data_IF_585192981705
#
_entry.id   IF_585192981705
#
_cell.length_a   1.000
_cell.length_b   1.000
_cell.length_c   1.000
_cell.angle_alpha   90.00
_cell.angle_beta   90.00
_cell.angle_gamma   90.00
#
_symmetry.space_group_name_H-M   'P 1'
#
loop_
_entity.id
_entity.type
_entity.pdbx_description
1 polymer ?
#
# COMPACT_ATOMS: atom_id res chain seq x y z
N UNK A 1 0.50 7.71 -25.67
CA UNK A 1 1.10 7.05 -24.66
C UNK A 1 0.63 5.59 -24.80
N UNK A 2 1.16 4.87 -24.64
CA UNK A 2 1.26 3.63 -24.69
C UNK A 2 0.99 2.70 -23.71
N UNK A 3 -0.36 2.21 -23.18
CA UNK A 3 -0.41 1.44 -22.22
C UNK A 3 0.37 -0.05 -22.15
N UNK A 4 0.67 -0.22 -20.81
CA UNK A 4 1.38 -1.63 -20.69
C UNK A 4 0.48 -3.04 -21.65
N UNK A 5 1.58 -3.74 -22.26
CA UNK A 5 0.89 -5.11 -22.39
C UNK A 5 0.44 -5.92 -21.22
N UNK A 6 -0.18 -7.04 -21.71
CA UNK A 6 -0.34 -7.74 -20.52
C UNK A 6 0.63 -8.59 -19.75
N UNK A 7 1.28 -9.26 -20.79
CA UNK A 7 2.86 -9.58 -20.45
C UNK A 7 4.04 -8.76 -19.86
N UNK A 8 3.83 -7.35 -19.65
CA UNK A 8 4.84 -6.75 -19.33
C UNK A 8 3.98 -6.36 -18.04
N UNK A 9 3.21 -6.43 -17.68
CA UNK A 9 2.38 -6.14 -16.29
C UNK A 9 2.27 -7.12 -15.75
N UNK A 10 2.31 -8.54 -15.89
CA UNK A 10 2.86 -9.92 -15.60
C UNK A 10 4.61 -9.98 -14.81
N UNK A 11 5.35 -9.97 -15.87
CA UNK A 11 6.45 -9.70 -15.91
C UNK A 11 7.06 -9.84 -14.83
N UNK A 12 7.26 -8.85 -13.57
CA UNK A 12 7.33 -8.87 -11.89
C UNK A 12 7.27 -10.30 -11.67
N UNK A 13 6.32 -11.23 -12.06
CA UNK A 13 6.22 -12.38 -11.09
C UNK A 13 7.29 -13.41 -11.55
N UNK A 14 8.20 -12.75 -12.05
CA UNK A 14 8.90 -14.22 -12.66
C UNK A 14 10.33 -13.75 -12.55
N UNK A 15 10.63 -12.69 -11.20
CA UNK A 15 11.77 -12.00 -11.34
C UNK A 15 13.24 -13.01 -10.36
N UNK A 16 12.61 -14.41 -10.21
CA UNK A 16 13.18 -15.26 -9.73
C UNK A 16 14.05 -14.92 -8.53
N UNK A 17 13.34 -14.00 -7.17
CA UNK A 17 14.10 -13.56 -5.74
C UNK A 17 14.37 -14.66 -4.94
N UNK A 18 16.07 -14.86 -5.59
CA UNK A 18 16.63 -16.10 -5.02
C UNK A 18 17.04 -15.81 -3.00
N UNK A 19 17.01 -14.44 -2.63
CA UNK A 19 17.40 -14.24 -1.54
C UNK A 19 16.64 -12.90 -0.60
N UNK A 20 15.73 -12.87 0.14
CA UNK A 20 14.47 -11.89 0.62
C UNK A 20 15.50 -11.01 1.55
N UNK A 21 15.75 -9.78 1.68
CA UNK A 21 16.33 -9.00 2.69
C UNK A 21 15.27 -8.91 3.87
N UNK A 22 13.92 -9.27 3.41
CA UNK A 22 13.13 -9.20 4.81
C UNK A 22 11.75 -10.18 4.23
N UNK A 23 11.53 -10.71 5.66
CA UNK A 23 10.22 -11.58 5.54
C UNK A 23 8.72 -10.79 6.24
N UNK A 24 7.94 -10.75 5.69
CA UNK A 24 6.50 -10.02 6.16
C UNK A 24 5.28 -11.23 5.44
N UNK A 25 4.36 -11.52 6.70
CA UNK A 25 3.23 -11.74 6.31
C UNK A 25 2.02 -10.62 6.41
N UNK A 26 1.37 -10.35 5.32
CA UNK A 26 0.02 -9.74 5.18
C UNK A 26 -1.29 -10.73 5.78
N UNK A 27 -1.59 -9.83 6.46
CA UNK A 27 -3.44 -10.88 6.73
C UNK A 27 -4.24 -9.86 6.61
N UNK A 28 -5.78 -10.53 6.61
CA UNK A 28 -6.53 -9.44 6.68
C UNK A 28 -6.75 -8.23 5.83
N UNK A 29 -6.60 -8.70 4.62
CA UNK A 29 -5.82 -7.79 3.49
C UNK A 29 -7.41 -7.59 2.81
N UNK A 30 -7.69 -6.10 2.32
CA UNK A 30 -8.86 -5.30 1.90
C UNK A 30 -8.49 -4.69 0.83
N UNK A 31 -8.73 -4.98 -0.61
CA UNK A 31 -8.96 -4.16 -1.54
C UNK A 31 -9.98 -3.14 -1.92
N UNK A 32 -9.94 -2.03 -1.68
CA UNK A 32 -11.21 -1.32 -2.29
C UNK A 32 -10.77 -0.48 -3.21
N UNK A 33 -11.47 -0.49 -4.28
CA UNK A 33 -10.73 0.73 -5.54
C UNK A 33 -12.14 1.32 -6.31
N UNK A 34 -11.83 2.67 -6.15
CA UNK A 34 -12.90 3.58 -7.63
C UNK A 34 -11.94 3.82 -8.53
N UNK A 35 -12.99 4.31 -9.11
CA UNK A 35 -12.80 5.02 -10.45
C UNK A 35 -12.53 6.29 -10.61
N UNK A 36 -11.62 6.85 -10.84
CA UNK A 36 -11.11 8.42 -10.70
C UNK A 36 -10.46 8.99 -12.25
N UNK A 37 -10.68 9.92 -12.23
CA UNK A 37 -10.13 10.97 -13.10
C UNK A 37 -8.87 10.80 -13.77
N UNK A 38 -8.46 10.13 -14.99
CA UNK A 38 -6.80 9.80 -15.21
C UNK A 38 -6.23 11.53 -14.97
N UNK A 39 -6.66 12.03 -15.65
CA UNK A 39 -5.86 13.62 -15.80
C UNK A 39 -5.25 14.27 -14.38
N UNK A 40 -6.65 14.50 -13.64
CA UNK A 40 -6.04 14.06 -12.06
C UNK A 40 -4.79 13.68 -11.30
N UNK A 41 -5.14 12.40 -11.82
CA UNK A 41 -4.17 11.08 -11.07
C UNK A 41 -3.05 11.91 -11.86
N UNK A 42 -2.86 11.69 -12.69
CA UNK A 42 -1.69 11.73 -13.49
C UNK A 42 -0.95 13.28 -13.15
N UNK A 43 -1.46 14.86 -12.90
CA UNK A 43 -1.01 15.47 -12.62
C UNK A 43 -0.28 15.95 -11.24
N UNK A 44 -0.51 14.49 -10.29
CA UNK A 44 -0.12 14.52 -9.24
C UNK A 44 1.09 13.43 -9.02
N UNK A 45 1.39 12.92 -9.93
CA UNK A 45 2.93 11.84 -10.29
C UNK A 45 3.61 12.83 -10.80
N UNK A 46 5.44 12.06 -10.12
CA UNK A 46 6.59 12.85 -10.51
C UNK A 46 6.59 12.62 -12.02
N UNK A 47 7.54 13.26 -12.70
CA UNK A 47 7.89 13.35 -13.77
C UNK A 47 8.85 11.79 -14.10
N UNK A 48 8.21 11.38 -15.42
CA UNK A 48 8.61 9.82 -15.89
C UNK A 48 7.46 8.98 -15.57
N UNK A 49 6.97 9.14 -14.35
CA UNK A 49 5.60 7.61 -14.54
C UNK A 49 4.32 8.57 -15.05
N UNK A 50 3.98 7.65 -15.95
CA UNK A 50 2.41 7.45 -16.34
C UNK A 50 1.22 6.77 -15.51
N UNK A 51 0.21 7.23 -15.69
CA UNK A 51 -1.00 6.45 -15.12
C UNK A 51 -1.13 4.85 -15.85
N UNK A 52 -1.28 4.16 -15.31
CA UNK A 52 -1.63 2.55 -15.89
C UNK A 52 -3.14 2.53 -15.76
N UNK A 53 -3.76 2.67 -17.24
CA UNK A 53 -5.24 2.40 -17.33
C UNK A 53 -5.58 0.91 -17.53
N UNK A 54 -6.85 0.65 -16.83
CA UNK A 54 -7.05 -0.62 -16.83
C UNK A 54 -8.85 -0.27 -17.40
N UNK A 55 -8.92 -0.92 -18.50
CA UNK A 55 -10.54 -0.55 -19.50
C UNK A 55 -10.69 1.12 -19.87
N UNK A 56 -9.81 1.60 -20.13
CA UNK A 56 -9.75 3.19 -20.17
C UNK A 56 -9.60 4.06 -18.88
N UNK A 57 -9.97 3.56 -17.91
CA UNK A 57 -10.25 4.02 -16.41
C UNK A 57 -8.77 4.34 -15.53
N UNK A 58 -9.02 5.06 -14.54
CA UNK A 58 -7.93 5.10 -13.85
C UNK A 58 -8.37 4.84 -12.79
N UNK A 59 -7.42 4.13 -11.91
CA UNK A 59 -8.36 3.57 -10.51
C UNK A 59 -6.99 3.70 -8.84
N UNK A 60 -7.97 4.79 -8.12
CA UNK A 60 -7.55 4.56 -6.68
C UNK A 60 -7.80 3.58 -5.86
N UNK A 61 -6.89 2.79 -5.12
CA UNK A 61 -7.01 1.86 -4.42
C UNK A 61 -6.59 2.44 -3.18
N UNK A 62 -7.76 1.87 -2.53
CA UNK A 62 -7.43 1.97 -0.58
C UNK A 62 -7.00 0.96 -0.36
N UNK A 63 -6.09 0.29 0.71
CA UNK A 63 -5.60 -1.03 1.06
C UNK A 63 -5.06 -0.92 2.32
N UNK A 64 -5.80 -1.55 3.35
CA UNK A 64 -5.64 -1.60 4.64
C UNK A 64 -5.43 -3.13 4.83
N UNK A 65 -4.36 -3.02 5.66
CA UNK A 65 -4.00 -4.65 5.76
C UNK A 65 -3.09 -4.67 7.28
N UNK A 66 -2.85 -5.97 7.48
CA UNK A 66 -2.57 -6.40 8.98
C UNK A 66 -0.79 -6.85 8.75
N UNK A 67 -0.02 -5.91 8.69
CA UNK A 67 1.69 -6.79 8.93
C UNK A 67 1.82 -7.28 10.34
N UNK A 68 2.01 -8.69 9.69
CA UNK A 68 2.88 -9.63 10.77
C UNK A 68 3.92 -10.23 10.51
N UNK A 69 4.70 -10.30 11.45
CA UNK A 69 5.95 -10.83 11.98
C UNK A 69 7.38 -10.42 11.21
N UNK A 70 7.01 -9.03 10.63
CA UNK A 70 7.91 -7.98 9.75
C UNK A 70 9.41 -8.39 10.21
N UNK A 71 10.39 -8.81 9.78
CA UNK A 71 11.90 -9.14 10.33
C UNK A 71 12.67 -9.09 8.94
N UNK A 72 14.24 -8.46 9.27
CA UNK A 72 15.18 -8.52 8.15
C UNK A 72 15.50 -10.48 8.07
N UNK A 73 16.20 -10.42 7.07
CA UNK A 73 16.54 -12.16 7.34
C UNK A 73 16.88 -12.70 8.56
N UNK A 74 18.00 -11.81 9.16
CA UNK A 74 18.74 -13.11 9.97
C UNK A 74 18.31 -12.42 11.36
N UNK A 75 16.99 -11.31 11.46
CA UNK A 75 16.94 -11.21 13.00
C UNK A 75 15.18 -12.14 13.37
N UNK A 76 15.17 -12.29 14.79
CA UNK A 76 14.09 -12.34 15.11
C UNK A 76 12.81 -11.42 15.11
N UNK A 77 11.36 -11.93 14.87
CA UNK A 77 10.64 -11.11 14.74
C UNK A 77 10.50 -10.00 16.35
N UNK A 78 10.65 -8.96 16.51
CA UNK A 78 9.84 -8.17 17.50
C UNK A 78 9.16 -7.77 18.27
N UNK A 79 8.37 -8.02 19.51
CA UNK A 79 7.09 -8.01 19.75
C UNK A 79 6.41 -7.25 19.57
N UNK A 80 7.27 -5.95 19.79
CA UNK A 80 6.91 -4.42 19.87
C UNK A 80 6.83 -3.68 18.26
N UNK A 81 7.41 -4.50 17.56
CA UNK A 81 8.26 -3.58 16.08
C UNK A 81 7.37 -4.66 15.14
N UNK A 82 7.28 -5.87 15.51
CA UNK A 82 7.23 -6.99 13.36
C UNK A 82 5.40 -6.94 13.72
N UNK A 83 4.81 -6.24 14.06
CA UNK A 83 3.32 -5.92 14.58
C UNK A 83 2.64 -5.06 14.04
N UNK A 84 2.40 -4.50 13.03
CA UNK A 84 1.37 -2.93 12.73
C UNK A 84 0.78 -2.82 12.11
N UNK A 85 -0.26 -1.94 11.94
CA UNK A 85 -1.23 -2.03 10.44
C UNK A 85 -1.17 -0.93 9.67
N UNK A 86 -0.98 -0.96 8.27
CA UNK A 86 -0.80 -0.06 7.14
C UNK A 86 -1.89 0.19 6.19
N UNK A 87 -1.93 1.23 5.95
CA UNK A 87 -3.12 1.31 5.39
C UNK A 87 -2.53 2.37 3.70
N UNK A 88 -2.75 2.09 2.77
CA UNK A 88 -2.25 2.23 1.36
C UNK A 88 -2.91 2.69 0.40
N UNK A 89 -2.65 3.95 0.64
CA UNK A 89 -3.28 5.17 -0.84
C UNK A 89 -2.40 4.96 -2.05
N UNK A 90 -3.26 4.27 -2.78
CA UNK A 90 -2.22 4.02 -4.30
C UNK A 90 -3.16 4.20 -5.58
N UNK A 91 -2.08 4.27 -6.95
CA UNK A 91 -2.53 4.42 -8.23
C UNK A 91 -2.08 3.50 -9.08
N UNK A 92 -1.98 2.85 -9.90
CA UNK A 92 -1.49 1.88 -10.57
C UNK A 92 -0.40 2.77 -12.38
N UNK A 93 0.54 2.77 -12.13
CA UNK A 93 1.49 3.37 -12.97
C UNK A 93 3.01 2.78 -13.73
N UNK A 94 3.18 3.56 -14.95
CA UNK A 94 4.07 2.15 -15.51
C UNK A 94 5.53 3.52 -15.78
N UNK A 95 6.82 3.52 -15.88
CA UNK A 95 7.82 4.00 -16.19
C UNK A 95 7.75 4.66 -17.92
N UNK A 96 8.76 4.92 -18.37
CA UNK A 96 8.96 5.45 -19.66
C UNK A 96 9.18 4.05 -20.96
N UNK A 97 9.85 2.95 -19.82
CA UNK A 97 9.88 2.03 -20.48
C UNK A 97 9.28 1.01 -20.37
N UNK A 98 7.64 1.29 -19.82
CA UNK A 98 6.32 0.31 -19.72
C UNK A 98 6.52 -0.69 -18.67
N UNK A 99 7.78 -0.74 -18.19
CA UNK A 99 7.71 -1.36 -16.11
C UNK A 99 6.90 -0.71 -15.20
N UNK A 100 5.90 -1.91 -15.32
CA UNK A 100 4.49 -1.16 -14.30
C UNK A 100 4.81 -0.98 -12.73
N UNK A 101 3.86 -0.81 -12.16
CA UNK A 101 4.43 -0.42 -10.38
C UNK A 101 3.42 0.40 -9.79
N UNK A 102 3.34 0.52 -8.95
CA UNK A 102 2.22 1.10 -7.71
C UNK A 102 3.18 2.48 -7.65
N UNK A 103 1.92 3.27 -7.49
CA UNK A 103 2.37 4.94 -6.66
C UNK A 103 1.57 5.03 -5.87
N UNK A 104 2.62 5.23 -4.51
CA UNK A 104 2.05 5.47 -2.87
C UNK A 104 1.72 7.11 -3.15
N UNK A 105 0.42 7.62 -3.18
CA UNK A 105 0.01 9.00 -2.38
C UNK A 105 0.26 9.08 -0.80
N UNK A 106 0.06 7.85 -0.22
CA UNK A 106 0.16 7.68 1.59
C UNK A 106 0.12 6.27 1.82
N UNK A 107 1.11 6.02 2.77
CA UNK A 107 0.74 5.31 3.44
C UNK A 107 0.83 5.53 5.12
N UNK A 108 -0.29 5.15 5.54
CA UNK A 108 -0.57 5.74 6.99
C UNK A 108 -0.40 4.14 7.59
N UNK A 109 0.55 4.40 8.68
CA UNK A 109 0.93 3.76 9.29
C UNK A 109 0.45 3.84 10.90
N UNK A 110 0.47 2.86 11.61
CA UNK A 110 0.14 2.75 13.13
C UNK A 110 1.39 2.80 14.30
N UNK A 111 2.62 2.87 13.65
CA UNK A 111 4.25 2.23 14.48
C UNK A 111 5.17 3.40 13.78
N UNK A 112 5.18 4.22 14.56
CA UNK A 112 5.80 5.40 14.93
C UNK A 112 7.53 4.86 14.46
N UNK A 113 7.53 3.96 14.71
CA UNK A 113 9.68 3.32 14.60
C UNK A 113 9.40 3.29 13.06
N UNK A 114 8.29 2.19 12.52
CA UNK A 114 8.47 1.76 11.69
C UNK A 114 8.19 2.50 9.97
N UNK A 115 7.75 3.90 10.80
CA UNK A 115 7.37 4.78 9.71
C UNK A 115 8.76 5.79 9.62
N UNK A 116 9.38 6.14 10.52
CA UNK A 116 11.04 6.66 10.71
C UNK A 116 11.75 5.81 10.17
N UNK A 117 12.08 4.59 10.40
CA UNK A 117 12.47 3.36 9.51
C UNK A 117 12.19 3.65 8.16
N UNK A 118 11.11 3.60 7.58
CA UNK A 118 10.59 3.56 6.30
C UNK A 118 11.07 4.64 5.80
N UNK A 119 10.77 6.13 6.32
CA UNK A 119 11.15 7.48 5.87
C UNK A 119 12.48 7.38 5.69
N UNK A 120 13.20 6.59 6.93
CA UNK A 120 14.81 6.89 6.70
C UNK A 120 15.81 6.69 6.04
N UNK A 121 15.07 4.95 5.06
CA UNK A 121 15.76 4.13 4.88
C UNK A 121 15.52 4.45 3.68
N UNK A 122 14.24 4.24 3.16
CA UNK A 122 12.91 4.05 1.81
C UNK A 122 12.72 5.10 1.37
N UNK A 123 12.68 6.18 1.72
CA UNK A 123 12.42 7.68 1.00
C UNK A 123 10.77 7.83 1.35
N UNK A 124 9.80 6.89 1.35
CA UNK A 124 8.88 6.40 1.34
C UNK A 124 7.39 7.40 2.18
N UNK A 125 6.34 7.95 2.06
CA UNK A 125 5.68 8.82 2.40
C UNK A 125 4.93 8.19 3.07
N UNK A 126 5.10 7.56 4.48
CA UNK A 126 4.72 7.13 5.82
C UNK A 126 4.31 8.17 6.61
N UNK A 127 3.08 8.24 6.79
CA UNK A 127 2.48 9.05 7.65
C UNK A 127 2.07 8.55 9.16
N UNK A 128 2.15 9.08 10.42
CA UNK A 128 1.89 8.24 11.35
C UNK A 128 -0.03 8.39 11.39
N UNK A 129 -0.73 7.17 11.99
CA UNK A 129 -1.76 7.26 11.81
C UNK A 129 -2.70 6.03 12.91
N UNK A 130 -3.04 6.82 13.91
CA UNK A 130 -4.13 5.84 15.51
C UNK A 130 -4.91 5.22 14.05
N UNK A 131 -4.60 3.88 14.16
CA UNK A 131 -5.11 2.59 13.56
C UNK A 131 -5.55 1.58 14.59
N UNK A 132 -7.06 1.23 14.06
CA UNK A 132 -7.87 0.12 14.76
C UNK A 132 -8.23 -0.96 14.05
N UNK A 133 -7.69 -2.79 14.03
CA UNK A 133 -8.34 -3.14 13.38
C UNK A 133 -9.16 -4.60 14.05
N UNK A 134 -10.47 -4.79 14.51
CA UNK A 134 -11.83 -5.26 14.88
C UNK A 134 -11.90 -6.42 14.40
N UNK A 135 -12.06 -7.91 14.77
CA UNK A 135 -13.41 -8.69 14.10
C UNK A 135 -14.67 -8.57 15.20
N UNK A 136 -15.80 -8.26 14.40
CA UNK A 136 -17.07 -8.68 15.61
C UNK A 136 -17.39 -9.80 15.90
N UNK A 137 -18.29 -10.02 16.72
CA UNK A 137 -19.07 -11.17 16.84
C UNK A 137 -19.66 -11.93 15.38
N UNK A 138 -19.94 -11.17 14.45
CA UNK A 138 -20.68 -11.32 13.17
C UNK A 138 -19.76 -11.76 12.29
N UNK A 139 -18.03 -11.92 12.80
CA UNK A 139 -17.01 -11.63 11.77
C UNK A 139 -17.02 -10.86 11.02
N UNK A 140 -17.70 -9.42 11.02
CA UNK A 140 -17.20 -8.36 10.44
C UNK A 140 -15.94 -7.57 10.75
N UNK A 141 -15.00 -7.38 10.00
CA UNK A 141 -13.79 -6.69 10.39
C UNK A 141 -14.11 -5.41 10.22
N UNK A 142 -13.99 -4.79 10.79
CA UNK A 142 -14.05 -3.11 11.55
C UNK A 142 -12.04 -2.83 11.06
N UNK A 143 -12.14 -1.60 10.54
CA UNK A 143 -10.94 -1.13 9.96
C UNK A 143 -11.52 0.57 9.98
N UNK A 144 -10.20 0.89 11.32
CA UNK A 144 -10.27 2.41 11.50
C UNK A 144 -9.36 3.16 11.37
N UNK A 145 -8.80 4.18 10.01
CA UNK A 145 -7.46 4.96 10.71
C UNK A 145 -7.68 6.28 10.58
N UNK A 146 -7.34 7.12 11.76
CA UNK A 146 -7.22 8.24 11.85
C UNK A 146 -5.75 8.83 11.65
N UNK A 147 -5.65 9.36 10.96
CA UNK A 147 -3.88 10.33 10.56
C UNK A 147 -4.08 11.75 11.61
N UNK A 148 -2.68 11.68 12.27
CA UNK A 148 -2.27 12.38 13.46
C UNK A 148 -2.06 14.08 12.69
N UNK A 149 -2.77 14.92 13.28
CA UNK A 149 -2.72 16.31 12.74
C UNK A 149 -4.15 16.87 11.77
N UNK A 150 -4.46 15.67 11.03
CA UNK A 150 -5.69 15.97 10.16
C UNK A 150 -7.10 15.43 10.78
N UNK A 151 -8.16 16.16 10.86
CA UNK A 151 -9.26 16.04 11.09
C UNK A 151 -10.43 14.73 10.55
N UNK A 152 -9.67 14.62 9.36
CA UNK A 152 -10.39 13.24 9.14
C UNK A 152 -10.16 12.16 9.33
N UNK A 153 -11.13 11.00 9.64
CA UNK A 153 -10.71 9.73 9.65
C UNK A 153 -11.80 9.10 8.62
N UNK A 154 -11.05 8.10 8.34
CA UNK A 154 -11.08 6.89 7.16
C UNK A 154 -11.43 5.68 8.66
N UNK A 155 -13.07 5.63 8.02
CA UNK A 155 -13.41 4.20 9.22
C UNK A 155 -14.04 3.50 7.51
N UNK A 156 -13.66 2.00 7.90
CA UNK A 156 -14.18 1.22 6.75
C UNK A 156 -14.68 -0.11 7.60
N UNK A 157 -15.51 -0.10 7.35
CA UNK A 157 -16.48 -1.72 7.67
C UNK A 157 -16.74 -2.46 6.86
N UNK A 158 -16.56 -3.70 6.86
CA UNK A 158 -16.48 -4.58 5.83
C UNK A 158 -17.30 -6.23 6.69
N UNK A 159 -18.22 -6.57 6.21
CA UNK A 159 -18.87 -7.81 6.63
C UNK A 159 -18.44 -8.32 5.60
N UNK A 160 -17.60 -9.84 5.97
CA UNK A 160 -17.20 -11.10 4.96
C UNK A 160 -17.88 -12.03 5.58
#
# INVERSE_FOLDING_TARGET
MISPTLEQRLAPRNLGVTHPVMYQRWSDLLFLHWRWDCEDLQKRLPPGLFIDRYENEAWLGIVPFLMKRVRPRFLPALPWLSWFQELNVRTYVYDENGVPGVWFFSLDCNQSLAVYLAQTLFSLPYSNAEMSCRMDRDRRLHYECKRRGERGVITICLSI
#
